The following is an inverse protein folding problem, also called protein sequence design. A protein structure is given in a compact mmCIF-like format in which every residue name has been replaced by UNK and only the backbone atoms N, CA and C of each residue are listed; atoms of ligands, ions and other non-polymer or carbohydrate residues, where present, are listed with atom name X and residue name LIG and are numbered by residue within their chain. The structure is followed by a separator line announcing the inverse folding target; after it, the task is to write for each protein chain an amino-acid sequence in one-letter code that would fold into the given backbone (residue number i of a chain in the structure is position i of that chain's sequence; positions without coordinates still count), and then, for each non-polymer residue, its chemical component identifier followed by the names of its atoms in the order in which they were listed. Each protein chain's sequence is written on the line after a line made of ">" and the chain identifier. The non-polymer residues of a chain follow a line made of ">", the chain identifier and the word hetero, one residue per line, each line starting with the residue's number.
data_IF_403491979969
#
_entry.id   IF_403491979969
#
_cell.length_a   1.000
_cell.length_b   1.000
_cell.length_c   1.000
_cell.angle_alpha   90.00
_cell.angle_beta   90.00
_cell.angle_gamma   90.00
#
_symmetry.space_group_name_H-M   'P 1'
#
loop_
_entity.id
_entity.type
_entity.pdbx_description
1 polymer ?
#
# COMPACT_ATOMS: atom_id res chain seq x y z
N UNK A 1 33.37 4.09 -39.68
CA UNK A 1 32.63 4.94 -38.11
C UNK A 1 31.27 4.89 -39.14
N UNK A 2 30.01 4.08 -37.99
CA UNK A 2 29.07 3.56 -37.84
C UNK A 2 28.20 5.00 -37.36
N UNK A 3 27.11 5.43 -38.21
CA UNK A 3 26.22 6.47 -37.53
C UNK A 3 25.78 6.80 -36.02
N UNK A 4 25.89 5.17 -35.75
CA UNK A 4 25.24 4.97 -34.46
C UNK A 4 25.68 5.65 -33.33
N UNK A 5 27.08 5.65 -33.44
CA UNK A 5 27.88 6.27 -32.52
C UNK A 5 27.96 7.55 -32.37
N UNK A 6 27.40 8.40 -33.05
CA UNK A 6 27.03 9.82 -32.97
C UNK A 6 25.97 10.39 -31.95
N UNK A 7 24.98 9.64 -32.19
CA UNK A 7 23.83 8.97 -31.62
C UNK A 7 23.13 8.82 -30.12
N UNK A 8 24.26 7.71 -29.75
CA UNK A 8 24.07 7.25 -28.59
C UNK A 8 25.38 8.18 -27.94
N UNK A 9 25.31 9.14 -27.93
CA UNK A 9 26.16 9.74 -27.07
C UNK A 9 25.96 10.16 -25.73
N UNK A 10 26.76 10.11 -24.44
CA UNK A 10 26.28 9.92 -22.78
C UNK A 10 25.52 11.36 -22.42
N UNK A 11 25.17 11.69 -22.63
CA UNK A 11 24.46 13.08 -22.35
C UNK A 11 24.46 13.69 -21.20
N UNK A 12 25.26 14.68 -21.12
CA UNK A 12 26.05 15.66 -19.87
C UNK A 12 24.92 16.44 -19.36
N UNK A 13 24.71 16.51 -18.36
CA UNK A 13 23.30 17.65 -18.11
C UNK A 13 23.85 18.57 -17.61
N UNK A 14 23.43 19.84 -18.78
CA UNK A 14 23.65 21.14 -18.15
C UNK A 14 23.09 21.72 -17.05
N UNK A 15 23.94 22.72 -16.66
CA UNK A 15 23.50 23.47 -15.25
C UNK A 15 22.59 23.53 -15.36
N UNK A 16 21.17 23.61 -14.83
CA UNK A 16 20.01 24.41 -15.15
C UNK A 16 20.04 26.27 -14.55
N UNK A 17 20.71 26.94 -15.49
CA UNK A 17 20.53 28.56 -15.58
C UNK A 17 19.05 28.47 -14.39
N UNK A 18 19.27 29.19 -13.22
CA UNK A 18 18.01 29.53 -12.38
C UNK A 18 18.52 30.96 -12.64
N UNK A 19 17.04 30.90 -13.11
CA UNK A 19 16.14 32.63 -13.18
C UNK A 19 16.31 33.36 -12.19
N UNK A 20 17.40 33.51 -11.29
CA UNK A 20 18.00 33.98 -10.58
C UNK A 20 18.86 35.11 -10.92
N UNK A 21 18.51 36.45 -10.87
CA UNK A 21 19.55 37.22 -11.38
C UNK A 21 20.59 36.72 -11.72
N UNK A 22 21.38 37.14 -13.05
CA UNK A 22 22.65 37.18 -13.35
C UNK A 22 23.64 37.70 -12.21
N UNK A 23 24.84 37.20 -11.88
CA UNK A 23 25.46 38.01 -10.59
C UNK A 23 26.08 39.04 -11.27
N UNK A 24 25.34 40.29 -10.77
CA UNK A 24 25.81 41.81 -10.97
C UNK A 24 27.08 41.91 -10.58
N UNK A 25 27.88 42.03 -11.92
CA UNK A 25 29.29 42.20 -12.17
C UNK A 25 29.45 43.63 -11.19
N UNK A 26 28.39 44.76 -11.52
CA UNK A 26 28.55 46.29 -11.00
C UNK A 26 27.89 45.87 -9.29
N UNK A 27 27.84 44.86 -8.56
CA UNK A 27 27.88 45.23 -6.90
C UNK A 27 28.96 44.99 -6.25
N UNK A 28 30.44 44.14 -6.96
CA UNK A 28 31.70 44.56 -6.51
C UNK A 28 32.61 45.44 -6.36
N UNK A 29 31.89 46.60 -7.29
CA UNK A 29 32.74 47.96 -7.94
C UNK A 29 32.00 48.86 -6.76
N UNK A 30 30.56 48.65 -6.58
CA UNK A 30 29.92 49.74 -5.42
C UNK A 30 30.24 49.26 -4.49
N UNK A 31 30.74 48.30 -3.85
CA UNK A 31 30.59 47.45 -2.47
C UNK A 31 31.88 46.84 -2.59
N UNK A 32 33.08 47.34 -2.31
CA UNK A 32 34.40 46.23 -2.35
C UNK A 32 34.47 45.36 -1.29
N UNK A 33 33.39 45.71 -0.02
CA UNK A 33 33.82 45.01 1.26
C UNK A 33 32.44 43.97 1.64
N UNK A 34 31.70 43.76 0.67
CA UNK A 34 30.67 42.67 0.21
C UNK A 34 31.18 41.27 0.90
N UNK A 35 32.28 41.17 1.72
CA UNK A 35 32.30 39.71 2.11
C UNK A 35 31.32 38.89 2.96
N UNK A 36 30.53 40.24 3.54
CA UNK A 36 29.62 40.01 4.70
C UNK A 36 28.16 40.49 4.05
N UNK A 37 27.65 39.53 3.21
CA UNK A 37 26.06 39.48 2.91
C UNK A 37 25.39 38.86 3.79
N UNK A 38 24.28 39.43 4.64
CA UNK A 38 23.80 39.11 5.84
C UNK A 38 23.18 37.63 5.42
N UNK A 39 23.96 36.53 5.97
CA UNK A 39 23.60 35.40 5.54
C UNK A 39 22.44 34.62 6.50
N UNK A 40 21.29 34.59 6.23
CA UNK A 40 19.96 34.18 6.98
C UNK A 40 20.15 32.96 8.42
N UNK A 41 19.76 32.72 8.80
CA UNK A 41 19.92 31.48 9.89
C UNK A 41 19.04 30.01 8.70
N UNK A 42 17.77 31.02 8.08
CA UNK A 42 17.49 30.29 7.93
C UNK A 42 18.09 29.35 6.26
N UNK A 43 18.91 29.88 5.93
CA UNK A 43 19.53 29.46 4.43
C UNK A 43 20.18 28.54 5.20
N UNK A 44 21.30 28.72 6.36
CA UNK A 44 21.51 27.88 6.80
C UNK A 44 21.51 26.29 7.31
N UNK A 45 19.99 26.84 8.15
CA UNK A 45 19.32 25.35 8.38
C UNK A 45 18.78 24.89 7.78
N UNK A 46 17.90 25.26 6.45
CA UNK A 46 16.78 24.60 5.58
C UNK A 46 17.93 24.83 4.34
N UNK A 47 18.83 24.03 4.68
CA UNK A 47 19.53 22.81 3.14
C UNK A 47 18.89 21.81 2.75
N UNK A 48 17.43 22.01 1.86
CA UNK A 48 16.81 20.55 2.11
C UNK A 48 17.64 19.33 2.04
N UNK A 49 17.08 18.40 2.59
CA UNK A 49 18.07 17.09 2.42
C UNK A 49 17.91 16.99 1.08
N UNK A 50 19.23 17.02 0.72
CA UNK A 50 19.65 16.55 -0.82
C UNK A 50 19.73 14.66 -0.72
N UNK A 51 18.03 13.94 -1.23
CA UNK A 51 18.18 12.73 -1.14
C UNK A 51 18.55 12.28 -2.62
N UNK A 52 20.23 11.66 -2.53
CA UNK A 52 20.40 11.17 -3.68
C UNK A 52 19.21 10.10 -4.80
N UNK A 53 19.15 10.30 -6.04
CA UNK A 53 18.32 9.59 -6.61
C UNK A 53 18.32 8.33 -6.33
N UNK A 54 17.25 7.33 -6.02
CA UNK A 54 17.12 5.67 -5.77
C UNK A 54 18.25 4.96 -6.49
N UNK A 55 19.13 4.31 -6.39
CA UNK A 55 20.42 3.70 -6.99
C UNK A 55 19.28 2.70 -7.50
N UNK A 56 19.74 2.48 -8.76
CA UNK A 56 18.97 1.16 -9.57
C UNK A 56 19.42 0.08 -9.13
N UNK A 57 18.82 -0.77 -8.48
CA UNK A 57 18.83 -2.04 -7.99
C UNK A 57 19.48 -2.71 -9.05
N UNK A 58 20.99 -2.92 -8.73
CA UNK A 58 21.74 -4.34 -9.53
C UNK A 58 20.97 -5.55 -9.17
N UNK A 59 20.37 -5.92 -10.45
CA UNK A 59 19.92 -7.50 -10.27
C UNK A 59 20.70 -7.99 -10.11
N UNK A 60 20.65 -9.11 -8.89
CA UNK A 60 21.62 -10.21 -9.13
C UNK A 60 21.91 -11.02 -10.38
N UNK A 61 22.99 -11.38 -10.43
CA UNK A 61 23.67 -12.18 -11.64
C UNK A 61 22.61 -13.66 -11.82
N UNK A 62 21.63 -13.81 -13.01
CA UNK A 62 20.82 -14.63 -12.86
C UNK A 62 21.59 -16.37 -12.38
N UNK A 63 20.56 -16.96 -11.64
CA UNK A 63 21.32 -18.12 -11.36
C UNK A 63 21.42 -19.67 -12.37
N UNK A 64 20.82 -18.98 -13.68
CA UNK A 64 20.82 -20.27 -14.33
C UNK A 64 21.67 -19.42 -15.84
N UNK A 65 22.84 -20.47 -15.37
CA UNK A 65 23.58 -20.93 -16.83
C UNK A 65 22.89 -21.87 -17.69
N UNK A 66 22.89 -21.43 -18.81
CA UNK A 66 22.22 -22.30 -19.95
C UNK A 66 23.45 -23.43 -20.77
N UNK A 67 23.51 -24.27 -19.21
CA UNK A 67 24.26 -25.38 -19.78
C UNK A 67 23.38 -26.55 -20.03
N UNK A 68 23.80 -27.13 -21.05
CA UNK A 68 23.30 -28.50 -21.27
C UNK A 68 22.92 -28.40 -23.09
N UNK A 69 23.11 -29.41 -23.53
CA UNK A 69 22.90 -29.80 -24.97
C UNK A 69 21.34 -29.52 -25.35
N UNK A 70 20.78 -28.72 -26.30
CA UNK A 70 19.21 -28.44 -26.01
C UNK A 70 18.80 -29.28 -27.55
N UNK A 71 18.20 -30.25 -27.63
CA UNK A 71 17.50 -31.16 -28.11
C UNK A 71 16.15 -30.72 -28.35
N UNK A 72 15.90 -29.86 -29.52
CA UNK A 72 14.17 -29.22 -29.89
C UNK A 72 13.46 -29.91 -30.92
N UNK A 73 13.87 -31.45 -30.83
CA UNK A 73 13.12 -32.33 -31.39
C UNK A 73 12.18 -32.74 -30.90
N UNK A 74 10.51 -32.32 -31.00
CA UNK A 74 9.55 -33.05 -30.13
C UNK A 74 8.98 -34.17 -30.59
N UNK A 75 8.39 -35.16 -30.12
CA UNK A 75 7.91 -36.23 -30.22
C UNK A 75 6.74 -36.33 -31.05
N UNK A 76 5.93 -35.47 -30.93
CA UNK A 76 5.31 -34.38 -32.30
C UNK A 76 6.23 -34.41 -33.85
N UNK A 77 7.50 -33.66 -33.53
CA UNK A 77 7.94 -33.95 -35.29
C UNK A 77 8.29 -35.28 -35.76
N UNK A 78 8.79 -35.80 -34.48
CA UNK A 78 9.12 -37.66 -35.38
C UNK A 78 7.78 -38.42 -35.38
N UNK A 79 6.86 -38.18 -35.04
CA UNK A 79 5.51 -38.92 -34.79
C UNK A 79 4.67 -38.70 -36.38
N UNK A 80 4.74 -37.53 -36.26
CA UNK A 80 3.75 -36.92 -37.46
C UNK A 80 4.54 -36.25 -38.73
N UNK A 81 5.16 -37.56 -39.17
CA UNK A 81 5.14 -37.28 -40.80
C UNK A 81 4.36 -37.25 -41.82
N UNK A 82 4.20 -36.62 -42.68
CA UNK A 82 3.25 -36.90 -44.02
C UNK A 82 3.72 -37.86 -44.19
N UNK A 83 3.41 -39.16 -44.80
CA UNK A 83 3.09 -40.32 -45.12
C UNK A 83 2.12 -39.90 -46.92
N UNK A 84 2.46 -40.49 -47.80
CA UNK A 84 2.10 -39.77 -49.08
C UNK A 84 1.95 -41.36 -49.30
N UNK A 85 0.35 -41.46 -49.53
CA UNK A 85 -0.43 -42.87 -49.97
C UNK A 85 -2.51 -42.58 -49.14
N UNK A 86 -2.74 -42.59 -50.36
CA UNK A 86 -4.31 -43.07 -50.42
C UNK A 86 -4.80 -43.86 -49.62
N UNK A 87 -4.86 -44.19 -48.47
CA UNK A 87 -5.45 -45.21 -47.92
C UNK A 87 -6.69 -45.55 -47.06
N UNK A 88 -8.13 -44.58 -48.38
CA UNK A 88 -8.90 -44.43 -47.12
C UNK A 88 -9.65 -45.20 -48.68
N UNK A 89 -10.50 -46.48 -47.66
CA UNK A 89 -11.71 -47.33 -48.23
C UNK A 89 -13.07 -46.46 -48.72
N UNK A 90 -13.82 -46.16 -49.08
CA UNK A 90 -14.63 -45.46 -49.74
C UNK A 90 -16.32 -45.66 -48.26
N UNK A 91 -16.42 -44.94 -48.20
CA UNK A 91 -17.48 -44.54 -46.73
C UNK A 91 -18.88 -44.67 -46.61
N UNK A 92 -19.42 -45.77 -46.34
CA UNK A 92 -20.39 -46.06 -46.30
C UNK A 92 -21.29 -45.00 -45.34
N UNK A 93 -22.23 -44.26 -45.67
CA UNK A 93 -22.86 -43.13 -44.75
C UNK A 93 -23.99 -43.52 -43.45
N UNK A 94 -23.77 -43.93 -43.06
CA UNK A 94 -24.45 -43.64 -41.17
C UNK A 94 -25.94 -42.57 -41.01
N UNK A 95 -26.97 -43.31 -41.16
CA UNK A 95 -27.91 -42.34 -40.80
C UNK A 95 -28.00 -42.25 -39.05
N UNK A 96 -27.81 -40.39 -38.76
CA UNK A 96 -28.09 -39.51 -37.17
C UNK A 96 -28.96 -40.24 -36.78
N UNK A 97 -29.14 -41.08 -35.65
CA UNK A 97 -30.37 -41.55 -34.57
C UNK A 97 -30.19 -40.46 -33.58
N UNK A 98 -30.84 -39.70 -33.27
CA UNK A 98 -31.28 -38.46 -32.15
C UNK A 98 -30.81 -38.53 -30.72
N UNK A 99 -29.86 -38.19 -30.08
CA UNK A 99 -30.13 -38.23 -28.80
C UNK A 99 -31.69 -38.17 -28.17
N UNK A 100 -31.62 -39.12 -27.35
CA UNK A 100 -32.97 -38.81 -25.89
C UNK A 100 -32.49 -38.22 -25.33
N UNK A 101 -33.69 -37.40 -24.50
CA UNK A 101 -33.20 -36.17 -23.99
C UNK A 101 -33.16 -36.67 -22.41
N UNK A 102 -31.57 -36.29 -21.73
CA UNK A 102 -31.24 -36.12 -20.43
C UNK A 102 -32.12 -35.64 -19.22
N UNK A 103 -32.45 -36.93 -18.78
CA UNK A 103 -33.31 -36.82 -17.37
C UNK A 103 -32.94 -35.39 -16.80
N UNK A 104 -33.88 -35.07 -16.08
CA UNK A 104 -33.75 -33.34 -14.81
C UNK A 104 -32.63 -33.98 -13.63
N UNK A 105 -31.43 -33.49 -13.21
CA UNK A 105 -30.43 -33.88 -12.21
C UNK A 105 -31.33 -33.36 -10.91
N UNK A 106 -31.75 -33.80 -9.84
CA UNK A 106 -32.17 -33.16 -8.25
C UNK A 106 -31.07 -32.91 -8.07
N UNK A 107 -30.49 -32.12 -7.77
CA UNK A 107 -29.02 -31.92 -6.95
C UNK A 107 -29.17 -31.80 -5.52
N UNK A 108 -30.75 -31.85 -4.81
CA UNK A 108 -30.38 -31.37 -3.67
C UNK A 108 -30.20 -32.93 -2.68
N UNK A 109 -28.75 -32.55 -1.81
CA UNK A 109 -28.55 -33.49 -0.89
C UNK A 109 -29.24 -33.53 0.64
N UNK A 110 -29.27 -34.73 0.65
CA UNK A 110 -30.14 -35.51 1.94
C UNK A 110 -29.52 -34.46 3.18
N UNK A 111 -28.14 -34.34 3.29
CA UNK A 111 -27.46 -33.64 4.01
C UNK A 111 -28.34 -32.13 3.96
N UNK A 112 -28.29 -31.60 2.88
CA UNK A 112 -29.24 -29.68 2.99
C UNK A 112 -30.81 -29.91 3.08
N UNK A 113 -31.48 -31.04 2.78
CA UNK A 113 -32.60 -31.32 3.92
C UNK A 113 -32.65 -31.45 5.09
N UNK A 114 -31.45 -32.31 5.78
CA UNK A 114 -31.72 -32.49 7.08
C UNK A 114 -31.57 -31.35 7.97
N UNK A 115 -30.38 -30.68 7.33
CA UNK A 115 -30.07 -29.27 7.68
C UNK A 115 -30.03 -27.58 7.12
N UNK A 116 -31.34 -27.51 6.88
CA UNK A 116 -31.76 -25.80 6.53
C UNK A 116 -30.65 -24.85 7.32
N UNK A 117 -29.80 -24.83 7.16
CA UNK A 117 -28.84 -23.82 8.00
C UNK A 117 -29.51 -22.76 8.69
N UNK A 118 -29.31 -22.30 9.87
CA UNK A 118 -29.74 -21.19 10.73
C UNK A 118 -30.94 -20.09 10.45
N UNK A 119 -32.39 -20.75 9.71
CA UNK A 119 -33.17 -20.05 9.73
C UNK A 119 -34.40 -19.89 10.97
N UNK A 120 -34.24 -18.72 11.60
CA UNK A 120 -34.89 -17.73 11.81
C UNK A 120 -35.47 -18.50 13.57
N UNK A 121 -35.41 -19.97 13.79
CA UNK A 121 -36.37 -20.38 14.93
C UNK A 121 -34.92 -20.93 15.92
N UNK A 122 -34.02 -20.24 15.71
CA UNK A 122 -32.73 -20.62 16.88
C UNK A 122 -33.06 -19.59 17.92
N UNK A 123 -32.30 -19.72 19.10
CA UNK A 123 -32.86 -18.32 20.01
C UNK A 123 -31.88 -17.50 19.60
N UNK A 124 -32.06 -16.17 19.65
CA UNK A 124 -31.08 -15.02 19.13
C UNK A 124 -30.05 -14.88 20.37
N UNK A 125 -29.06 -14.58 20.15
CA UNK A 125 -27.99 -13.94 21.29
C UNK A 125 -28.53 -12.82 21.92
N UNK A 126 -28.64 -13.46 23.67
CA UNK A 126 -29.36 -11.84 24.79
C UNK A 126 -28.59 -10.47 24.05
N UNK A 127 -29.69 -9.78 23.45
CA UNK A 127 -29.01 -8.08 23.25
C UNK A 127 -28.09 -7.22 24.25
N UNK A 128 -27.23 -6.85 23.81
CA UNK A 128 -26.79 -6.05 24.91
C UNK A 128 -27.48 -5.17 25.79
N UNK A 129 -27.09 -5.10 26.58
CA UNK A 129 -27.61 -4.29 27.87
C UNK A 129 -27.53 -3.01 27.49
N UNK A 130 -28.27 -1.97 27.88
CA UNK A 130 -28.76 -0.69 27.33
C UNK A 130 -27.82 0.01 28.69
N UNK A 131 -26.94 1.17 28.23
CA UNK A 131 -26.07 1.84 29.55
C UNK A 131 -27.29 2.40 30.09
N UNK A 132 -27.14 3.06 31.40
CA UNK A 132 -27.94 3.47 32.54
C UNK A 132 -28.09 5.19 31.78
N UNK A 133 -28.89 5.81 31.98
CA UNK A 133 -29.35 6.84 31.43
C UNK A 133 -28.57 7.66 32.47
N UNK A 134 -28.31 8.69 31.59
CA UNK A 134 -27.32 10.15 31.60
C UNK A 134 -27.79 10.59 32.57
N UNK A 135 -27.17 10.96 34.09
CA UNK A 135 -27.38 11.89 35.29
C UNK A 135 -27.21 13.08 34.89
N UNK A 136 -26.07 13.37 33.92
CA UNK A 136 -26.15 15.23 33.58
C UNK A 136 -27.33 15.16 32.20
N UNK A 137 -28.24 16.14 32.71
CA UNK A 137 -28.90 16.81 32.22
C UNK A 137 -28.12 18.12 30.96
N UNK A 138 -26.94 17.05 30.08
CA UNK A 138 -26.15 18.64 29.45
C UNK A 138 -27.05 19.81 28.48
N UNK A 139 -28.17 20.39 28.83
CA UNK A 139 -29.22 21.67 28.62
C UNK A 139 -28.47 22.60 28.98
N UNK A 140 -27.39 23.07 29.22
CA UNK A 140 -26.36 24.18 30.00
C UNK A 140 -27.28 25.15 27.96
N UNK A 141 -27.57 26.48 28.68
CA UNK A 141 -28.12 27.46 27.84
C UNK A 141 -26.61 27.60 26.83
N UNK A 142 -26.98 26.64 25.41
CA UNK A 142 -26.09 26.77 24.53
C UNK A 142 -25.80 28.19 23.39
N UNK A 143 -26.07 29.24 24.39
CA UNK A 143 -26.05 30.45 23.56
C UNK A 143 -24.48 31.03 23.81
N UNK A 144 -23.64 30.11 23.32
CA UNK A 144 -22.58 30.65 23.24
C UNK A 144 -22.00 30.17 21.85
N UNK A 145 -22.12 31.16 20.98
CA UNK A 145 -21.81 31.24 19.64
C UNK A 145 -20.04 30.98 19.23
N UNK A 146 -19.85 29.30 19.16
CA UNK A 146 -18.51 29.52 18.91
C UNK A 146 -18.17 29.61 17.50
N UNK A 147 -18.29 30.82 16.93
CA UNK A 147 -17.94 31.03 15.47
C UNK A 147 -16.92 32.02 15.72
N UNK A 148 -15.24 31.45 15.44
CA UNK A 148 -14.03 32.04 15.06
C UNK A 148 -14.38 32.89 13.94
N UNK A 149 -13.56 33.99 13.93
CA UNK A 149 -13.58 35.07 12.96
C UNK A 149 -13.28 34.21 11.41
N UNK A 150 -12.26 33.36 11.62
CA UNK A 150 -11.81 32.61 9.96
C UNK A 150 -12.96 32.07 10.00
N UNK A 151 -14.05 31.18 10.32
CA UNK A 151 -15.43 30.94 10.26
C UNK A 151 -15.95 31.58 9.32
N UNK A 152 -15.98 32.68 9.69
CA UNK A 152 -17.00 34.01 9.06
C UNK A 152 -16.83 34.22 7.68
N UNK A 153 -15.28 34.62 7.52
CA UNK A 153 -14.38 35.00 6.48
C UNK A 153 -14.21 34.15 5.17
N UNK A 154 -14.20 33.10 5.75
CA UNK A 154 -13.63 31.69 4.70
C UNK A 154 -15.12 31.07 4.60
N UNK A 155 -15.80 31.24 3.96
CA UNK A 155 -17.11 30.54 3.85
C UNK A 155 -16.89 29.18 2.78
N UNK A 156 -16.96 28.28 2.77
CA UNK A 156 -16.78 27.24 2.18
C UNK A 156 -17.25 27.82 0.65
N UNK A 157 -16.65 27.29 -0.10
CA UNK A 157 -16.61 27.55 -1.73
C UNK A 157 -17.82 26.26 -2.59
N UNK A 158 -19.24 27.06 -3.58
CA UNK A 158 -20.08 26.35 -3.51
C UNK A 158 -19.64 25.92 -5.28
N UNK A 159 -19.06 24.45 -5.06
CA UNK A 159 -18.47 24.27 -6.67
C UNK A 159 -20.07 23.97 -7.44
N UNK A 160 -21.22 24.08 -7.11
CA UNK A 160 -22.21 24.06 -8.35
C UNK A 160 -22.38 25.44 -8.82
N UNK A 161 -22.37 26.70 -8.30
CA UNK A 161 -22.47 27.92 -8.62
C UNK A 161 -20.71 28.34 -9.27
N UNK A 162 -19.74 27.65 -8.43
CA UNK A 162 -18.74 28.20 -9.06
C UNK A 162 -17.72 27.03 -9.14
N UNK A 163 -17.61 26.63 -11.08
CA UNK A 163 -16.87 24.88 -11.16
C UNK A 163 -15.91 25.15 -11.18
N UNK A 164 -14.55 24.33 -10.72
CA UNK A 164 -13.61 24.79 -11.05
C UNK A 164 -13.07 24.66 -12.51
N UNK A 165 -12.23 25.48 -12.70
CA UNK A 165 -12.02 25.70 -14.38
C UNK A 165 -11.25 24.17 -14.90
N UNK A 166 -12.48 23.91 -15.93
CA UNK A 166 -11.37 22.39 -16.64
C UNK A 166 -10.14 22.50 -16.71
N UNK A 167 -9.52 21.11 -16.44
CA UNK A 167 -7.87 21.08 -16.72
C UNK A 167 -7.91 21.15 -18.54
N UNK A 168 -6.51 21.82 -18.76
CA UNK A 168 -6.02 22.39 -19.91
C UNK A 168 -5.10 20.83 -20.39
N UNK A 169 -5.72 19.98 -19.52
CA UNK A 169 -4.60 18.69 -20.78
C UNK A 169 -5.98 18.13 -21.56
N UNK A 170 -5.52 17.68 -22.29
CA UNK A 170 -5.97 17.33 -23.74
C UNK A 170 -6.96 15.87 -23.57
N UNK A 171 -8.49 16.52 -23.77
CA UNK A 171 -9.11 15.03 -23.33
C UNK A 171 -8.63 13.61 -24.34
N UNK A 172 -8.47 12.62 -23.93
CA UNK A 172 -8.37 11.68 -24.73
C UNK A 172 -9.79 11.00 -25.43
N UNK A 173 -9.29 11.61 -26.74
CA UNK A 173 -10.61 11.47 -27.96
C UNK A 173 -10.95 9.82 -27.62
N UNK A 174 -11.93 9.52 -27.60
CA UNK A 174 -12.65 7.84 -27.52
C UNK A 174 -12.07 7.20 -29.02
N UNK A 175 -11.29 6.41 -29.10
CA UNK A 175 -10.77 5.97 -30.02
C UNK A 175 -12.03 4.98 -30.86
N UNK A 176 -12.55 5.67 -32.46
CA UNK A 176 -13.47 5.34 -33.44
C UNK A 176 -12.74 4.00 -33.84
N UNK A 177 -13.10 2.87 -33.37
CA UNK A 177 -12.52 1.60 -34.32
C UNK A 177 -13.31 1.75 -35.77
N UNK A 178 -12.13 1.45 -37.20
CA UNK A 178 -12.96 1.68 -38.41
C UNK A 178 -13.87 0.32 -38.39
N UNK A 179 -14.61 1.13 -38.91
CA UNK A 179 -16.31 0.01 -39.21
C UNK A 179 -16.17 -0.83 -40.51
N UNK A 180 -15.04 -0.58 -41.76
CA UNK A 180 -14.59 -0.47 -43.14
C UNK A 180 -13.78 -2.64 -42.37
N UNK A 181 -14.57 -3.19 -43.32
CA UNK A 181 -14.67 -4.29 -43.49
C UNK A 181 -13.13 -4.99 -44.13
N UNK A 182 -12.64 -5.51 -44.27
CA UNK A 182 -11.25 -6.04 -44.95
C UNK A 182 -11.98 -6.52 -46.20
N UNK A 183 -11.66 -6.47 -47.45
CA UNK A 183 -12.14 -6.89 -48.64
C UNK A 183 -11.21 -8.19 -48.86
N UNK A 184 -12.34 -9.54 -48.93
CA UNK A 184 -11.60 -10.50 -48.93
C UNK A 184 -11.69 -11.20 -50.10
N UNK A 185 -12.29 -10.58 -51.65
CA UNK A 185 -12.78 -11.27 -52.45
C UNK A 185 -11.71 -11.00 -53.36
N UNK A 186 -10.92 -12.60 -53.83
CA UNK A 186 -9.33 -12.72 -54.82
C UNK A 186 -10.12 -12.64 -56.16
N UNK A 187 -9.77 -11.94 -57.23
CA UNK A 187 -9.98 -12.51 -58.48
C UNK A 187 -9.96 -13.74 -58.85
N UNK A 188 -9.66 -14.65 -58.46
CA UNK A 188 -9.80 -15.74 -58.54
C UNK A 188 -10.91 -16.53 -57.93
N UNK A 189 -11.46 -16.30 -56.84
CA UNK A 189 -12.96 -16.36 -56.38
C UNK A 189 -13.69 -15.76 -57.16
N UNK A 190 -13.38 -14.70 -57.70
CA UNK A 190 -14.95 -13.60 -58.68
C UNK A 190 -14.37 -14.54 -60.08
N UNK A 191 -13.73 -15.24 -60.87
CA UNK A 191 -13.82 -15.84 -62.16
C UNK A 191 -14.17 -17.33 -61.90
N UNK A 192 -14.28 -18.03 -60.79
CA UNK A 192 -13.99 -19.79 -60.91
C UNK A 192 -14.75 -19.57 -59.75
N UNK A 193 -16.22 -19.71 -60.76
CA UNK A 193 -17.44 -20.33 -59.89
C UNK A 193 -18.30 -21.36 -60.18
N UNK A 194 -18.50 -22.19 -59.36
CA UNK A 194 -19.28 -23.90 -59.80
C UNK A 194 -20.11 -23.83 -60.80
N UNK A 195 -19.90 -24.38 -61.98
CA UNK A 195 -21.32 -24.04 -63.14
C UNK A 195 -22.10 -25.13 -63.11
N UNK A 196 -23.44 -24.66 -62.79
CA UNK A 196 -24.55 -25.74 -62.48
C UNK A 196 -24.61 -26.67 -64.06
N UNK A 197 -24.47 -27.81 -63.56
CA UNK A 197 -24.83 -28.90 -64.40
C UNK A 197 -25.83 -29.72 -64.90
N UNK A 198 -27.11 -29.14 -64.10
CA UNK A 198 -28.49 -29.75 -64.13
C UNK A 198 -29.07 -29.52 -64.98
N UNK A 199 -28.38 -28.34 -65.96
CA UNK A 199 -29.32 -28.05 -67.17
C UNK A 199 -29.16 -28.94 -68.38
N UNK A 200 -27.77 -29.11 -68.26
CA UNK A 200 -26.93 -30.04 -69.40
C UNK A 200 -27.19 -31.78 -69.57
N UNK A 201 -27.88 -31.88 -68.20
CA UNK A 201 -27.98 -33.40 -68.14
C UNK A 201 -28.99 -34.25 -68.90
N UNK A 202 -28.89 -34.51 -70.15
CA UNK A 202 -29.46 -36.18 -70.61
C UNK A 202 -30.76 -36.26 -71.22
N UNK A 203 -31.06 -36.20 -72.52
CA UNK A 203 -32.01 -36.87 -73.53
C UNK A 203 -32.21 -38.48 -73.22
N UNK A 204 -32.21 -38.82 -72.34
CA UNK A 204 -32.08 -40.55 -72.13
C UNK A 204 -32.80 -41.17 -73.26
N UNK A 205 -32.17 -41.45 -73.88
CA UNK A 205 -32.77 -42.37 -74.76
C UNK A 205 -33.26 -43.89 -74.79
N UNK A 206 -34.71 -43.81 -74.65
CA UNK A 206 -35.39 -45.27 -73.92
C UNK A 206 -35.66 -46.03 -74.81
N UNK A 207 -34.78 -47.13 -75.29
CA UNK A 207 -35.21 -48.18 -75.76
C UNK A 207 -36.32 -49.11 -75.69
N UNK A 208 -37.78 -49.52 -76.40
CA UNK A 208 -38.45 -50.23 -76.01
C UNK A 208 -38.07 -51.79 -75.78
N UNK A 209 -37.52 -52.84 -74.37
CA UNK A 209 -37.60 -53.80 -73.72
C UNK A 209 -38.98 -54.57 -74.18
N UNK A 210 -38.75 -55.83 -75.32
CA UNK A 210 -40.01 -56.59 -74.98
C UNK A 210 -40.07 -57.72 -73.68
N UNK A 211 -41.47 -57.44 -73.63
CA UNK A 211 -41.76 -58.58 -72.61
C UNK A 211 -41.91 -60.15 -72.58
N UNK A 212 -40.72 -61.08 -72.10
CA UNK A 212 -40.96 -62.11 -72.40
C UNK A 212 -41.51 -62.62 -70.44
N UNK A 213 -42.59 -62.42 -70.21
CA UNK A 213 -43.59 -62.89 -69.13
C UNK A 213 -43.54 -64.40 -69.12
N UNK A 214 -43.02 -65.15 -68.29
CA UNK A 214 -42.69 -66.62 -67.81
C UNK A 214 -44.17 -66.44 -66.88
N UNK A 215 -44.86 -67.50 -66.92
CA UNK A 215 -46.15 -67.85 -66.36
C UNK A 215 -45.87 -67.97 -64.60
N UNK A 216 -47.06 -67.13 -64.01
CA UNK A 216 -46.71 -66.91 -62.64
C UNK A 216 -46.89 -67.85 -61.65
N UNK A 217 -47.45 -68.99 -62.08
CA UNK A 217 -47.87 -69.92 -61.12
C UNK A 217 -47.22 -71.18 -60.59
N UNK A 218 -45.42 -70.98 -60.66
CA UNK A 218 -44.49 -72.15 -60.00
C UNK A 218 -44.63 -71.27 -58.56
N UNK A 219 -44.91 -72.06 -57.95
CA UNK A 219 -44.43 -71.91 -56.16
C UNK A 219 -43.01 -72.09 -55.87
N UNK A 220 -41.72 -71.56 -55.24
CA UNK A 220 -40.53 -71.74 -54.77
C UNK A 220 -40.84 -71.95 -53.55
N UNK A 221 -40.27 -73.91 -53.04
CA UNK A 221 -40.82 -74.12 -51.59
C UNK A 221 -39.81 -73.66 -51.00
N UNK A 222 -38.56 -72.63 -50.89
CA UNK A 222 -37.72 -71.49 -50.00
C UNK A 222 -36.84 -72.16 -48.92
N UNK A 223 -37.42 -74.06 -49.11
CA UNK A 223 -36.49 -74.13 -48.00
C UNK A 223 -34.47 -74.74 -48.44
N UNK A 224 -33.78 -74.15 -47.71
CA UNK A 224 -32.57 -74.45 -48.40
C UNK A 224 -32.02 -75.44 -46.77
N UNK A 225 -30.90 -76.24 -47.02
CA UNK A 225 -30.35 -76.79 -46.34
C UNK A 225 -29.37 -76.07 -45.11
N UNK A 226 -28.88 -74.68 -45.68
CA UNK A 226 -28.60 -73.78 -44.98
C UNK A 226 -29.79 -73.12 -43.50
N UNK A 227 -30.81 -72.94 -44.35
CA UNK A 227 -32.25 -72.52 -43.43
C UNK A 227 -32.29 -73.75 -42.07
N UNK A 228 -32.26 -74.25 -42.82
CA UNK A 228 -32.52 -75.84 -41.74
C UNK A 228 -30.88 -76.15 -40.79
N UNK A 229 -29.27 -75.87 -41.07
CA UNK A 229 -28.94 -76.08 -40.35
C UNK A 229 -28.32 -75.21 -39.45
N UNK A 230 -28.11 -74.00 -39.98
CA UNK A 230 -28.42 -73.04 -38.98
C UNK A 230 -29.66 -72.12 -38.26
N UNK A 231 -29.93 -72.28 -37.21
CA UNK A 231 -31.08 -72.22 -36.67
C UNK A 231 -30.39 -71.17 -35.28
N UNK A 232 -31.53 -70.17 -34.71
CA UNK A 232 -30.80 -69.55 -34.13
C UNK A 232 -31.28 -70.27 -33.16
N UNK A 233 -29.71 -70.70 -32.17
CA UNK A 233 -29.42 -71.25 -30.97
C UNK A 233 -29.70 -70.34 -29.46
N UNK A 234 -30.17 -69.25 -29.60
CA UNK A 234 -29.80 -68.53 -28.59
C UNK A 234 -28.27 -67.81 -28.33
N UNK A 235 -28.06 -66.92 -27.70
CA UNK A 235 -26.49 -66.77 -26.87
C UNK A 235 -26.61 -67.09 -25.45
N UNK A 236 -26.10 -67.99 -24.80
CA UNK A 236 -25.52 -68.65 -23.71
C UNK A 236 -24.98 -67.21 -23.39
N UNK A 237 -25.78 -66.65 -21.78
CA UNK A 237 -24.58 -65.48 -21.37
C UNK A 237 -22.95 -66.37 -20.83
N UNK A 238 -22.19 -65.01 -20.94
CA UNK A 238 -21.00 -65.51 -20.76
C UNK A 238 -20.60 -65.02 -19.18
N UNK A 239 -20.47 -66.03 -18.08
CA UNK A 239 -20.17 -65.52 -16.81
C UNK A 239 -18.50 -64.97 -17.08
N UNK A 240 -18.39 -63.92 -16.42
CA UNK A 240 -16.79 -63.13 -16.14
C UNK A 240 -16.77 -63.61 -14.79
N UNK A 241 -15.41 -64.97 -14.95
CA UNK A 241 -14.99 -64.86 -13.03
C UNK A 241 -13.77 -63.58 -13.24
N UNK A 242 -14.44 -62.57 -13.00
CA UNK A 242 -13.34 -61.24 -12.44
C UNK A 242 -12.03 -61.49 -12.93
N UNK A 243 -11.71 -60.35 -13.30
CA UNK A 243 -10.11 -60.19 -14.11
C UNK A 243 -9.40 -59.86 -12.37
N UNK A 244 -8.03 -60.83 -12.44
CA UNK A 244 -7.37 -60.60 -11.08
C UNK A 244 -6.90 -59.05 -10.95
N UNK A 245 -7.10 -58.01 -11.46
CA UNK A 245 -6.92 -56.71 -11.20
C UNK A 245 -8.30 -55.88 -10.61
N UNK A 246 -9.54 -56.31 -11.27
CA UNK A 246 -10.40 -55.49 -10.77
C UNK A 246 -11.20 -55.30 -9.42
N UNK A 247 -9.96 -56.15 -8.22
CA UNK A 247 -10.35 -56.10 -6.93
C UNK A 247 -9.23 -55.62 -6.38
N UNK A 248 -8.09 -55.08 -6.73
CA UNK A 248 -7.33 -54.59 -5.70
C UNK A 248 -7.45 -53.49 -5.50
N UNK A 249 -7.63 -53.13 -3.88
CA UNK A 249 -7.90 -51.98 -3.13
C UNK A 249 -6.75 -50.88 -3.17
N UNK A 250 -7.29 -49.56 -3.96
CA UNK A 250 -6.34 -49.20 -3.56
C UNK A 250 -5.27 -48.53 -2.74
N UNK A 251 -4.13 -48.64 -2.21
CA UNK A 251 -3.21 -48.71 -1.14
C UNK A 251 -2.41 -47.34 -1.23
N UNK A 252 -2.75 -46.56 -0.67
CA UNK A 252 -2.25 -45.23 -0.53
C UNK A 252 -0.94 -44.70 -0.23
N UNK A 253 -0.48 -44.05 -0.91
CA UNK A 253 1.17 -43.90 -0.53
C UNK A 253 1.31 -43.48 0.94
N UNK A 254 2.40 -43.63 1.65
CA UNK A 254 2.29 -43.23 3.22
C UNK A 254 3.14 -42.06 3.28
N UNK A 255 3.89 -41.73 2.45
CA UNK A 255 4.62 -40.22 2.28
C UNK A 255 3.50 -39.42 2.25
N UNK A 256 3.44 -38.25 2.67
CA UNK A 256 2.30 -37.00 2.47
C UNK A 256 2.98 -36.21 1.04
N UNK A 257 2.35 -35.60 0.63
CA UNK A 257 3.09 -34.98 -0.61
C UNK A 257 3.78 -33.24 -0.40
N UNK A 258 5.05 -33.67 -0.22
CA UNK A 258 5.79 -32.52 0.76
C UNK A 258 6.33 -31.38 -0.56
N UNK A 259 5.86 -31.12 -1.75
CA UNK A 259 6.06 -30.35 -2.50
C UNK A 259 5.50 -28.75 -1.99
N UNK A 260 6.15 -28.17 -2.56
CA UNK A 260 5.49 -26.58 -2.69
C UNK A 260 5.87 -26.03 -3.55
N UNK A 261 4.84 -25.15 -3.98
CA UNK A 261 4.82 -24.14 -5.05
C UNK A 261 5.74 -22.82 -4.65
N UNK A 262 6.83 -22.34 -5.79
CA UNK A 262 7.75 -21.64 -5.83
C UNK A 262 6.94 -20.34 -5.10
N UNK A 263 6.07 -20.27 -5.88
CA UNK A 263 5.08 -18.65 -5.23
C UNK A 263 4.78 -19.24 -3.66
N UNK A 264 4.49 -20.10 -3.33
CA UNK A 264 4.30 -20.45 -1.78
C UNK A 264 5.48 -19.90 -0.81
N UNK A 265 7.14 -20.65 -1.78
CA UNK A 265 7.86 -20.35 -0.59
C UNK A 265 8.44 -18.81 -0.70
N UNK A 266 8.37 -18.45 -1.96
CA UNK A 266 8.80 -17.29 -2.38
C UNK A 266 8.07 -15.58 -1.70
N UNK A 267 6.41 -15.66 -1.81
CA UNK A 267 5.88 -15.06 -1.29
C UNK A 267 5.44 -14.84 0.26
N UNK A 268 6.46 -15.21 1.14
CA UNK A 268 6.01 -15.01 2.46
C UNK A 268 6.04 -13.50 2.87
N UNK A 269 4.88 -12.80 3.87
CA UNK A 269 4.74 -11.94 4.35
C UNK A 269 6.30 -11.23 5.09
N UNK A 270 7.05 -10.24 4.87
CA UNK A 270 8.03 -9.85 4.91
C UNK A 270 7.71 -9.06 6.32
N UNK A 271 8.54 -8.73 7.45
CA UNK A 271 8.01 -7.61 8.67
C UNK A 271 8.25 -6.18 7.72
N UNK A 272 7.09 -5.05 7.67
CA UNK A 272 7.44 -3.77 7.11
C UNK A 272 8.44 -3.08 8.24
N UNK A 273 9.49 -2.69 8.04
CA UNK A 273 10.31 -1.78 8.91
C UNK A 273 9.75 -0.62 8.97
N UNK A 274 9.45 -0.44 10.79
CA UNK A 274 8.95 1.11 10.83
C UNK A 274 9.62 2.02 10.16
N UNK A 275 9.20 3.10 9.69
CA UNK A 275 9.26 4.26 8.91
C UNK A 275 9.34 5.24 10.15
N UNK A 276 10.14 5.54 11.29
CA UNK A 276 10.18 6.75 11.72
C UNK A 276 9.81 7.83 10.93
N UNK A 277 8.86 8.97 11.07
CA UNK A 277 8.88 9.49 10.87
C UNK A 277 9.65 10.80 11.86
N UNK A 278 10.52 12.12 10.58
CA UNK A 278 11.35 12.47 11.32
C UNK A 278 10.68 14.12 11.36
N UNK A 279 9.89 13.51 13.12
CA UNK A 279 9.34 14.89 13.96
C UNK A 279 10.77 15.51 14.47
N UNK A 280 10.85 16.65 14.16
CA UNK A 280 11.73 17.18 15.29
C UNK A 280 11.29 17.10 16.53
N UNK A 281 12.39 16.42 17.42
CA UNK A 281 12.27 16.04 18.94
C UNK A 281 12.09 17.50 19.98
N UNK A 282 11.03 17.74 20.53
CA UNK A 282 11.79 19.30 21.54
C UNK A 282 12.68 18.68 22.55
N UNK A 283 13.99 19.24 21.91
CA UNK A 283 14.90 18.72 23.49
C UNK A 283 14.59 20.58 23.80
N UNK A 284 15.04 20.42 25.26
CA UNK A 284 15.32 21.35 25.88
C UNK A 284 16.61 22.28 25.51
N UNK A 285 16.25 23.64 24.87
CA UNK A 285 17.57 24.63 24.66
C UNK A 285 18.79 24.67 25.78
N UNK A 286 19.75 23.89 25.54
CA UNK A 286 20.75 23.86 26.54
C UNK A 286 20.74 25.41 27.45
N UNK A 287 20.35 25.50 28.58
CA UNK A 287 20.47 26.96 29.39
C UNK A 287 22.07 27.40 29.89
N UNK A 288 22.72 26.80 28.91
CA UNK A 288 24.35 27.31 28.63
C UNK A 288 24.31 28.94 28.08
N UNK A 289 24.24 29.65 28.99
CA UNK A 289 24.09 31.23 28.63
C UNK A 289 23.51 32.05 29.56
N UNK A 290 24.39 32.54 30.48
CA UNK A 290 24.08 33.54 31.45
C UNK A 290 23.21 34.69 30.75
N UNK A 291 21.86 34.44 30.90
CA UNK A 291 20.64 35.72 30.50
C UNK A 291 20.74 36.48 31.13
N UNK A 292 20.94 37.94 30.66
CA UNK A 292 20.95 39.33 31.63
C UNK A 292 19.69 39.67 31.18
N UNK A 293 18.26 39.04 32.31
CA UNK A 293 16.89 39.69 32.23
C UNK A 293 16.78 40.93 32.39
N UNK A 294 18.18 41.92 32.99
CA UNK A 294 17.60 43.13 33.25
C UNK A 294 17.46 44.23 32.44
N UNK A 295 16.40 44.86 32.43
CA UNK A 295 16.05 45.77 31.18
C UNK A 295 16.80 47.34 31.77
N UNK A 296 16.58 48.20 30.59
CA UNK A 296 18.00 49.46 30.89
C UNK A 296 16.60 50.28 31.70
N UNK A 297 15.28 50.13 31.77
CA UNK A 297 14.36 50.51 32.78
C UNK A 297 14.38 50.66 34.34
N UNK A 298 14.93 49.50 34.89
CA UNK A 298 15.24 48.97 35.86
C UNK A 298 16.40 49.56 36.16
N UNK A 299 17.21 49.09 35.54
CA UNK A 299 18.94 49.94 35.81
C UNK A 299 18.42 51.38 35.95
N UNK A 300 17.98 52.53 35.25
CA UNK A 300 18.15 53.58 35.46
C UNK A 300 16.92 54.44 36.11
N UNK A 301 16.21 53.44 36.61
CA UNK A 301 14.76 54.03 37.51
C UNK A 301 14.85 52.91 38.71
N UNK A 302 16.21 53.41 39.69
CA UNK A 302 16.46 53.02 40.67
C UNK A 302 15.92 53.74 41.58
N UNK A 303 14.96 53.27 42.73
CA UNK A 303 14.57 54.60 44.41
C UNK A 303 15.73 55.17 44.43
N UNK A 304 16.17 56.64 44.62
CA UNK A 304 17.20 57.50 44.89
C UNK A 304 16.86 57.50 45.93
N UNK A 305 17.74 57.39 46.92
CA UNK A 305 17.59 57.61 48.78
C UNK A 305 17.61 58.94 48.82
N UNK A 306 16.34 59.24 49.76
CA UNK A 306 16.00 60.34 50.11
C UNK A 306 16.95 61.08 50.87
N UNK A 307 17.21 62.09 50.38
CA UNK A 307 18.64 62.97 51.37
C UNK A 307 17.27 63.21 52.73
N UNK A 308 18.29 62.71 53.83
CA UNK A 308 17.70 63.44 54.94
C UNK A 308 17.86 64.80 55.54
N UNK A 309 16.76 65.13 55.81
CA UNK A 309 16.06 66.39 56.45
C UNK A 309 17.49 67.17 56.94
N UNK A 310 17.31 68.41 57.38
CA UNK A 310 18.69 68.80 58.22
C UNK A 310 18.47 68.95 59.25
N UNK A 311 17.22 69.11 59.89
CA UNK A 311 16.27 67.94 60.82
C UNK A 311 16.99 66.98 61.52
N UNK A 312 16.91 65.77 61.07
CA UNK A 312 17.51 64.52 60.81
C UNK A 312 18.78 64.41 60.51
N UNK A 313 19.81 65.28 59.89
CA UNK A 313 21.06 64.84 59.86
C UNK A 313 21.69 65.94 61.61
N UNK A 314 20.64 66.72 61.89
CA UNK A 314 20.91 67.77 63.23
C UNK A 314 21.13 66.38 64.63
N UNK A 315 20.03 66.10 63.97
CA UNK A 315 19.40 65.55 65.85
C UNK A 315 20.57 63.92 65.65
N UNK A 316 20.73 63.27 64.23
CA UNK A 316 21.86 62.02 64.38
C UNK A 316 23.37 62.62 65.29
N UNK A 317 23.97 63.88 64.35
CA UNK A 317 24.64 64.69 64.71
C UNK A 317 25.06 64.87 66.45
N UNK A 318 23.88 65.32 67.01
CA UNK A 318 23.97 65.44 68.23
C UNK A 318 23.30 64.43 69.41
N UNK A 319 22.63 62.89 68.50
CA UNK A 319 23.07 61.70 69.40
C UNK A 319 24.69 61.00 69.27
N UNK A 320 25.02 61.61 68.12
CA UNK A 320 26.71 61.05 67.89
C UNK A 320 27.74 62.05 68.91
N UNK A 321 27.18 62.83 69.12
CA UNK A 321 28.25 64.01 70.13
C UNK A 321 28.21 63.45 71.46
N UNK A 322 26.65 63.31 72.09
CA UNK A 322 26.12 62.65 73.52
C UNK A 322 26.90 61.34 73.74
N UNK A 323 26.53 60.29 72.53
CA UNK A 323 27.45 58.71 72.45
C UNK A 323 29.24 59.06 73.08
N UNK A 324 29.67 60.29 71.89
CA UNK A 324 30.92 60.54 72.03
C UNK A 324 31.39 60.77 73.34
N UNK A 325 30.46 61.99 74.32
CA UNK A 325 30.94 62.21 75.49
C UNK A 325 30.79 61.09 76.24
N UNK A 326 29.54 60.38 76.40
CA UNK A 326 29.47 59.21 77.00
C UNK A 326 30.78 58.50 77.32
N UNK A 327 31.23 57.57 75.67
CA UNK A 327 32.48 56.99 75.85
C UNK A 327 34.02 57.92 76.27
N UNK A 328 34.14 59.42 76.20
CA UNK A 328 35.24 59.94 76.81
C UNK A 328 34.49 59.59 78.41
N UNK A 329 33.79 59.61 79.50
CA UNK A 329 33.17 59.95 80.74
C UNK A 329 33.18 58.09 80.89
N UNK A 330 32.99 57.68 80.20
CA UNK A 330 33.13 55.87 80.54
C UNK A 330 35.16 55.93 80.72
N UNK A 331 35.62 56.19 79.35
CA UNK A 331 37.24 55.95 79.44
C UNK A 331 37.94 56.65 80.94
N UNK A 332 37.30 57.97 81.06
CA UNK A 332 37.60 58.74 82.18
C UNK A 332 37.56 57.84 83.92
N UNK A 333 36.18 57.55 83.65
CA UNK A 333 36.04 56.46 84.75
C UNK A 333 36.50 54.96 84.86
N UNK A 334 37.06 54.63 83.46
CA UNK A 334 38.24 53.24 83.70
C UNK A 334 39.39 53.74 84.05
N UNK A 335 39.64 55.07 84.23
CA UNK A 335 41.27 55.63 84.56
C UNK A 335 41.47 55.95 85.83
N UNK A 336 40.22 55.54 86.53
CA UNK A 336 40.75 55.87 88.53
C UNK A 336 41.35 54.79 88.74
N UNK A 337 42.23 54.44 89.84
CA UNK A 337 43.25 53.54 90.27
C UNK A 337 42.32 52.78 91.46
N UNK A 338 41.45 52.54 91.38
CA UNK A 338 40.79 51.68 92.62
C UNK A 338 41.63 50.66 92.89
N UNK A 339 42.37 50.52 94.15
CA UNK A 339 42.68 49.34 95.08
C UNK A 339 42.38 48.02 95.34
N UNK A 340 43.12 46.64 95.05
CA UNK A 340 42.88 45.56 95.53
C UNK A 340 41.95 44.99 96.32
N UNK A 341 40.89 44.15 95.84
CA UNK A 341 40.96 43.08 96.87
C UNK A 341 40.18 41.83 96.14
N UNK A 342 40.30 41.22 95.74
CA UNK A 342 40.26 39.47 96.43
C UNK A 342 38.78 38.82 96.12
N UNK A 343 39.19 37.96 95.00
CA UNK A 343 38.38 36.35 95.03
C UNK A 343 37.38 36.30 95.00
N UNK A 344 36.49 35.89 94.35
CA UNK A 344 36.15 34.35 94.39
C UNK A 344 35.17 33.85 93.06
N UNK A 345 35.06 32.78 92.26
CA UNK A 345 34.84 32.23 91.83
C UNK A 345 33.50 31.20 91.88
N UNK A 346 32.73 30.29 91.74
CA UNK A 346 32.38 29.70 89.75
C UNK A 346 30.78 29.93 90.02
N UNK A 347 30.17 30.29 88.31
CA UNK A 347 30.04 29.04 87.77
C UNK A 347 29.35 29.48 86.35
N UNK A 348 29.78 28.00 85.51
CA UNK A 348 28.80 27.88 84.18
C UNK A 348 27.74 27.41 83.93
N UNK A 349 27.27 27.83 83.19
CA UNK A 349 26.66 26.51 82.45
C UNK A 349 26.82 26.48 80.83
N UNK A 350 27.46 25.51 80.34
CA UNK A 350 26.48 24.60 79.64
C UNK A 350 26.29 25.51 78.00
N UNK A 351 27.18 24.69 76.89
CA UNK A 351 26.84 24.70 75.50
C UNK A 351 25.82 24.28 75.52
N UNK A 352 24.77 24.15 74.48
CA UNK A 352 24.41 23.80 73.60
C UNK A 352 23.86 23.80 71.90
N UNK A 353 23.82 22.40 71.56
CA UNK A 353 24.28 22.75 69.95
C UNK A 353 23.45 23.23 69.13
N UNK A 354 23.73 23.58 67.41
CA UNK A 354 22.87 23.54 66.39
C UNK A 354 22.07 22.47 66.06
N UNK A 355 20.97 22.91 65.87
CA UNK A 355 20.23 21.98 64.69
C UNK A 355 19.47 23.18 63.73
N UNK A 356 19.87 22.44 62.35
CA UNK A 356 19.11 23.05 61.38
C UNK A 356 18.35 22.16 60.79
N UNK A 357 16.96 22.74 60.85
CA UNK A 357 15.58 22.25 59.70
C UNK A 357 15.22 23.04 58.59
N UNK A 358 15.25 22.24 57.64
CA UNK A 358 14.59 22.43 56.36
C UNK A 358 13.33 23.24 56.58
N UNK A 359 12.63 23.66 55.55
CA UNK A 359 11.42 23.65 54.37
C UNK A 359 10.40 22.96 55.02
N UNK A 360 9.31 23.57 54.66
CA UNK A 360 7.94 23.17 54.41
C UNK A 360 6.38 24.22 54.45
N UNK A 361 6.32 24.42 53.61
CA UNK A 361 4.89 25.29 52.66
C UNK A 361 5.01 25.93 51.59
#
# INVERSE_FOLDING_TARGET
>A
MTTNKKHYRRWVPQPNLSFSELPSFTGSILFPDKENLPVTTTRDTFKGIFAPPPAQMKMPPPSIKIEGDHFFDTTHKSTYKQIEGDHRSRQVVQKETMPQRKGLFFGVTQTQEDFPGFKGHQPRPPRPVDPPQPTIDLKFDNKQNFSTENRSIFRGHDVSEHPAAPSCKKVEEEYKVPSVKFETETSQKRDFQPIDLKAAENVRISFPMSKLSLSADAKFDGRTMNHELFQDWGVQPRVRYGDFHENRPYIPSKNPFTSQSVTQSTFVPKPLETISRPKPQDRPISKSGEVNFKTVYQEEYQKKQARMCRAQVYLIQQELKRRKKEAQQKKLLESEPAREKCVSAPNKPFVAASLNTKAVT
#
